data_IF_316289436110
#
_entry.id   IF_316289436110
#
_cell.length_a   1.000
_cell.length_b   1.000
_cell.length_c   1.000
_cell.angle_alpha   90.00
_cell.angle_beta   90.00
_cell.angle_gamma   90.00
#
_symmetry.space_group_name_H-M   'P 1'
#
loop_
_entity.id
_entity.type
_entity.pdbx_description
1 polymer ?
2 water ?
#
# COMPACT_ATOMS: atom_id res chain seq x y z
N UNK A 4 -74.87 -27.57 3.88
CA UNK A 4 -75.91 -26.66 4.36
C UNK A 4 -75.32 -25.55 5.23
N UNK A 5 -76.14 -25.07 6.17
CA UNK A 5 -75.71 -23.99 7.06
C UNK A 5 -74.52 -24.42 7.92
N UNK A 6 -74.55 -25.66 8.41
CA UNK A 6 -73.47 -26.14 9.27
C UNK A 6 -72.17 -26.29 8.49
N UNK A 7 -72.24 -26.90 7.30
CA UNK A 7 -71.02 -27.13 6.52
C UNK A 7 -70.39 -25.82 6.07
N UNK A 8 -71.21 -24.86 5.64
CA UNK A 8 -70.69 -23.58 5.16
C UNK A 8 -70.04 -22.80 6.31
N UNK A 9 -70.66 -22.83 7.49
CA UNK A 9 -70.06 -22.18 8.65
C UNK A 9 -68.78 -22.90 9.07
N UNK A 10 -68.77 -24.23 8.98
CA UNK A 10 -67.57 -24.98 9.27
C UNK A 10 -66.45 -24.63 8.31
N UNK A 11 -66.77 -24.54 7.02
CA UNK A 11 -65.76 -24.20 6.04
C UNK A 11 -65.22 -22.79 6.19
N UNK A 12 -66.08 -21.85 6.62
CA UNK A 12 -65.63 -20.48 6.82
C UNK A 12 -64.78 -20.36 8.08
N UNK A 13 -65.19 -21.00 9.18
CA UNK A 13 -64.40 -20.98 10.40
C UNK A 13 -63.03 -21.60 10.20
N UNK A 14 -62.93 -22.59 9.30
CA UNK A 14 -61.63 -23.18 8.99
C UNK A 14 -60.75 -22.16 8.27
N UNK A 15 -61.32 -21.43 7.31
CA UNK A 15 -60.55 -20.42 6.58
C UNK A 15 -60.08 -19.31 7.52
N UNK A 16 -60.90 -18.92 8.48
CA UNK A 16 -60.50 -17.89 9.43
C UNK A 16 -59.35 -18.39 10.29
N UNK A 17 -59.42 -19.65 10.74
CA UNK A 17 -58.36 -20.20 11.56
C UNK A 17 -57.05 -20.30 10.79
N UNK A 18 -57.10 -20.78 9.55
CA UNK A 18 -55.89 -20.94 8.76
C UNK A 18 -55.25 -19.58 8.47
N UNK A 19 -56.06 -18.56 8.20
CA UNK A 19 -55.52 -17.23 7.93
C UNK A 19 -54.89 -16.62 9.18
N UNK A 20 -55.50 -16.85 10.35
CA UNK A 20 -54.94 -16.32 11.58
C UNK A 20 -53.58 -16.94 11.89
N UNK A 21 -53.38 -18.20 11.53
CA UNK A 21 -52.08 -18.84 11.74
C UNK A 21 -51.05 -18.29 10.78
N UNK A 22 -51.45 -18.03 9.53
CA UNK A 22 -50.53 -17.44 8.56
C UNK A 22 -50.13 -16.03 8.95
N UNK A 23 -51.02 -15.28 9.60
CA UNK A 23 -50.69 -13.93 10.04
C UNK A 23 -49.68 -13.94 11.17
N UNK A 24 -49.72 -14.96 12.03
CA UNK A 24 -48.70 -15.09 13.07
C UNK A 24 -47.34 -15.32 12.45
N UNK A 25 -47.28 -16.13 11.39
CA UNK A 25 -46.02 -16.38 10.71
C UNK A 25 -45.56 -15.16 9.92
N UNK A 26 -46.48 -14.48 9.25
CA UNK A 26 -46.10 -13.32 8.43
C UNK A 26 -45.54 -12.20 9.29
N UNK A 27 -46.17 -11.92 10.44
CA UNK A 27 -45.68 -10.86 11.30
C UNK A 27 -44.30 -11.16 11.86
N UNK A 28 -44.00 -12.44 12.10
CA UNK A 28 -42.67 -12.78 12.62
C UNK A 28 -41.64 -12.89 11.51
N UNK A 29 -42.06 -13.15 10.28
CA UNK A 29 -41.12 -13.09 9.16
C UNK A 29 -40.67 -11.66 8.90
N UNK A 30 -41.58 -10.69 9.10
CA UNK A 30 -41.20 -9.29 8.97
C UNK A 30 -40.17 -8.90 10.02
N UNK A 31 -40.31 -9.41 11.24
CA UNK A 31 -39.36 -9.10 12.30
C UNK A 31 -37.98 -9.66 11.98
N UNK A 32 -37.93 -10.85 11.36
CA UNK A 32 -36.65 -11.41 10.96
C UNK A 32 -35.99 -10.58 9.88
N UNK A 33 -36.75 -10.16 8.88
CA UNK A 33 -36.18 -9.31 7.82
C UNK A 33 -35.67 -8.00 8.38
N UNK A 34 -36.34 -7.46 9.40
CA UNK A 34 -35.88 -6.21 9.99
C UNK A 34 -34.56 -6.39 10.74
N UNK A 35 -34.42 -7.49 11.49
CA UNK A 35 -33.18 -7.73 12.22
C UNK A 35 -32.03 -8.04 11.27
N UNK A 36 -32.31 -8.84 10.22
CA UNK A 36 -31.26 -9.15 9.25
C UNK A 36 -30.78 -7.90 8.51
N UNK A 37 -31.68 -6.96 8.26
CA UNK A 37 -31.27 -5.71 7.61
C UNK A 37 -30.45 -4.85 8.57
N UNK A 38 -30.86 -4.78 9.84
CA UNK A 38 -30.08 -4.00 10.81
C UNK A 38 -28.72 -4.64 11.07
N UNK A 39 -28.62 -5.96 10.96
CA UNK A 39 -27.32 -6.61 11.09
C UNK A 39 -26.39 -6.22 9.95
N UNK A 40 -26.93 -6.12 8.73
CA UNK A 40 -26.12 -5.69 7.59
C UNK A 40 -25.67 -4.25 7.73
N UNK A 41 -26.50 -3.39 8.33
CA UNK A 41 -26.12 -1.99 8.50
C UNK A 41 -24.96 -1.87 9.49
N UNK A 42 -25.05 -2.56 10.63
CA UNK A 42 -23.94 -2.55 11.57
C UNK A 42 -22.69 -3.24 11.01
N UNK A 43 -22.86 -4.16 10.06
CA UNK A 43 -21.69 -4.77 9.42
C UNK A 43 -21.05 -3.79 8.45
N UNK A 44 -21.85 -2.97 7.76
CA UNK A 44 -21.29 -1.95 6.88
C UNK A 44 -20.52 -0.89 7.67
N UNK A 45 -20.92 -0.63 8.91
CA UNK A 45 -20.19 0.32 9.75
C UNK A 45 -18.76 -0.15 9.96
N UNK A 46 -18.56 -1.45 10.14
CA UNK A 46 -17.21 -1.97 10.33
C UNK A 46 -16.41 -1.89 9.05
N UNK A 47 -17.04 -2.19 7.90
CA UNK A 47 -16.33 -2.14 6.64
C UNK A 47 -15.96 -0.72 6.25
N UNK A 48 -16.78 0.26 6.61
CA UNK A 48 -16.42 1.66 6.36
C UNK A 48 -15.23 2.09 7.21
N UNK A 49 -15.17 1.62 8.47
CA UNK A 49 -14.02 1.92 9.31
C UNK A 49 -12.75 1.30 8.72
N UNK A 50 -12.86 0.10 8.14
CA UNK A 50 -11.71 -0.53 7.52
C UNK A 50 -11.23 0.26 6.31
N UNK A 51 -12.17 0.83 5.54
CA UNK A 51 -11.80 1.62 4.37
C UNK A 51 -11.05 2.88 4.81
N UNK A 52 -11.43 3.46 5.95
CA UNK A 52 -10.75 4.65 6.43
C UNK A 52 -9.30 4.37 6.79
N UNK A 53 -9.05 3.22 7.44
CA UNK A 53 -7.68 2.88 7.83
C UNK A 53 -6.81 2.66 6.61
N UNK A 54 -7.37 2.05 5.56
CA UNK A 54 -6.59 1.81 4.35
C UNK A 54 -6.29 3.11 3.62
N UNK A 55 -7.27 4.00 3.52
CA UNK A 55 -7.03 5.29 2.86
C UNK A 55 -6.09 6.17 3.68
N UNK A 56 -6.07 6.00 5.00
CA UNK A 56 -5.12 6.74 5.83
C UNK A 56 -3.71 6.19 5.69
N UNK A 57 -3.57 4.88 5.43
CA UNK A 57 -2.26 4.29 5.25
C UNK A 57 -1.74 4.44 3.83
N UNK A 58 -2.60 4.74 2.87
CA UNK A 58 -2.12 5.03 1.52
C UNK A 58 -1.40 6.38 1.48
N UNK A 59 -1.92 7.36 2.20
CA UNK A 59 -1.29 8.68 2.25
C UNK A 59 -0.12 8.70 3.23
N UNK A 60 -0.25 7.99 4.36
CA UNK A 60 0.83 7.95 5.34
C UNK A 60 2.04 7.18 4.82
N UNK A 61 1.80 6.01 4.22
CA UNK A 61 2.90 5.22 3.70
C UNK A 61 3.60 5.88 2.52
N UNK A 62 2.86 6.63 1.70
CA UNK A 62 3.47 7.30 0.56
C UNK A 62 4.28 8.51 1.01
N UNK A 63 3.76 9.31 1.94
CA UNK A 63 4.43 10.53 2.34
C UNK A 63 5.55 10.29 3.35
N UNK A 64 5.54 9.16 4.06
CA UNK A 64 6.58 8.83 5.02
C UNK A 64 7.80 8.22 4.34
N UNK A 65 7.60 7.19 3.51
CA UNK A 65 8.72 6.55 2.84
C UNK A 65 9.40 7.48 1.85
N UNK A 66 8.65 8.43 1.29
CA UNK A 66 9.25 9.41 0.38
C UNK A 66 10.22 10.32 1.11
N UNK A 67 9.99 10.57 2.40
CA UNK A 67 10.88 11.41 3.18
C UNK A 67 11.93 10.63 3.95
N UNK A 68 11.62 9.40 4.35
CA UNK A 68 12.58 8.58 5.09
C UNK A 68 13.67 8.06 4.16
N UNK A 69 13.29 7.63 2.95
CA UNK A 69 14.30 7.19 1.99
C UNK A 69 15.21 8.35 1.55
N UNK A 70 14.66 9.56 1.50
CA UNK A 70 15.49 10.72 1.18
C UNK A 70 16.49 11.01 2.30
N UNK A 71 16.13 10.70 3.55
CA UNK A 71 17.05 10.88 4.66
C UNK A 71 18.29 10.01 4.50
N UNK A 72 18.14 8.82 3.93
CA UNK A 72 19.26 7.91 3.75
C UNK A 72 20.03 8.18 2.47
N UNK A 73 19.33 8.57 1.40
CA UNK A 73 20.03 8.99 0.18
C UNK A 73 20.89 10.21 0.44
N UNK A 74 20.42 11.11 1.30
CA UNK A 74 21.21 12.29 1.65
C UNK A 74 22.42 11.91 2.49
N UNK A 75 22.22 11.08 3.51
CA UNK A 75 23.31 10.71 4.40
C UNK A 75 24.30 9.76 3.74
N UNK A 76 23.89 9.04 2.68
CA UNK A 76 24.83 8.20 1.97
C UNK A 76 25.82 9.03 1.15
N UNK A 77 25.34 10.08 0.50
CA UNK A 77 26.25 10.97 -0.22
C UNK A 77 27.17 11.72 0.72
N UNK A 78 26.68 12.07 1.92
CA UNK A 78 27.53 12.73 2.89
C UNK A 78 28.69 11.82 3.31
N UNK A 79 28.43 10.51 3.42
CA UNK A 79 29.51 9.57 3.68
C UNK A 79 30.51 9.55 2.53
N UNK A 80 30.01 9.54 1.30
CA UNK A 80 30.90 9.52 0.13
C UNK A 80 31.70 10.80 0.02
N UNK A 81 31.05 11.95 0.29
CA UNK A 81 31.74 13.23 0.16
C UNK A 81 32.88 13.36 1.16
N UNK A 82 32.73 12.77 2.36
CA UNK A 82 33.81 12.79 3.33
C UNK A 82 34.98 11.94 2.86
N UNK A 83 34.69 10.79 2.24
CA UNK A 83 35.76 9.97 1.67
C UNK A 83 36.39 10.66 0.48
N UNK A 84 35.57 11.28 -0.38
CA UNK A 84 36.10 11.99 -1.54
C UNK A 84 37.00 13.15 -1.12
N UNK A 85 36.62 13.87 -0.07
CA UNK A 85 37.45 14.98 0.39
C UNK A 85 38.78 14.49 0.93
N UNK A 86 38.79 13.36 1.63
CA UNK A 86 40.04 12.78 2.09
C UNK A 86 40.89 12.29 0.93
N UNK A 87 40.24 11.72 -0.10
CA UNK A 87 40.99 11.26 -1.26
C UNK A 87 41.53 12.42 -2.08
N UNK A 88 40.78 13.52 -2.17
CA UNK A 88 41.27 14.67 -2.93
C UNK A 88 42.48 15.32 -2.26
N UNK A 89 42.50 15.33 -0.93
CA UNK A 89 43.68 15.84 -0.23
C UNK A 89 44.90 14.97 -0.50
N UNK A 90 44.70 13.65 -0.57
CA UNK A 90 45.81 12.75 -0.89
C UNK A 90 46.28 12.95 -2.33
N UNK A 91 45.35 13.15 -3.27
CA UNK A 91 45.72 13.31 -4.66
C UNK A 91 46.51 14.60 -4.86
N UNK A 92 46.08 15.69 -4.22
CA UNK A 92 46.77 16.96 -4.41
C UNK A 92 48.17 16.94 -3.79
N UNK A 93 48.30 16.38 -2.58
CA UNK A 93 49.60 16.31 -1.94
C UNK A 93 50.57 15.45 -2.74
N UNK A 94 50.08 14.36 -3.32
CA UNK A 94 50.95 13.48 -4.11
C UNK A 94 51.32 14.13 -5.44
N UNK A 95 50.37 14.81 -6.08
CA UNK A 95 50.66 15.47 -7.34
C UNK A 95 51.66 16.61 -7.14
N UNK A 96 51.54 17.35 -6.05
CA UNK A 96 52.51 18.41 -5.77
C UNK A 96 53.88 17.82 -5.44
N UNK A 97 53.91 16.72 -4.68
CA UNK A 97 55.17 16.08 -4.32
C UNK A 97 55.84 15.49 -5.56
N UNK A 98 55.04 14.94 -6.48
CA UNK A 98 55.61 14.36 -7.71
C UNK A 98 56.19 15.44 -8.61
N UNK A 99 55.46 16.55 -8.77
CA UNK A 99 55.93 17.61 -9.66
C UNK A 99 57.23 18.22 -9.15
N UNK A 100 57.34 18.43 -7.84
CA UNK A 100 58.58 18.96 -7.29
C UNK A 100 59.73 17.97 -7.40
N UNK A 101 59.42 16.67 -7.43
CA UNK A 101 60.47 15.66 -7.60
C UNK A 101 60.85 15.48 -9.06
N UNK A 102 59.86 15.55 -9.96
CA UNK A 102 60.14 15.32 -11.38
C UNK A 102 60.94 16.48 -11.98
N UNK A 103 60.72 17.70 -11.48
CA UNK A 103 61.55 18.82 -11.93
C UNK A 103 62.99 18.65 -11.49
N UNK A 104 63.22 18.11 -10.29
CA UNK A 104 64.57 17.89 -9.82
C UNK A 104 65.25 16.74 -10.54
N UNK A 105 64.46 15.80 -11.08
CA UNK A 105 65.03 14.70 -11.83
C UNK A 105 65.59 15.17 -13.17
N UNK A 106 64.85 16.04 -13.86
CA UNK A 106 65.36 16.57 -15.13
C UNK A 106 66.55 17.49 -14.91
N UNK A 107 66.65 18.13 -13.74
CA UNK A 107 67.79 18.97 -13.45
C UNK A 107 69.06 18.14 -13.24
N UNK A 108 68.93 16.99 -12.58
CA UNK A 108 70.08 16.11 -12.40
C UNK A 108 70.38 15.31 -13.66
N UNK A 109 69.36 14.96 -14.44
CA UNK A 109 69.59 14.20 -15.67
C UNK A 109 70.34 15.03 -16.69
N UNK A 110 69.97 16.30 -16.85
CA UNK A 110 70.68 17.19 -17.76
C UNK A 110 72.06 17.57 -17.22
N UNK A 111 72.24 17.53 -15.90
CA UNK A 111 73.54 17.84 -15.32
C UNK A 111 74.56 16.74 -15.62
N UNK A 112 74.12 15.48 -15.61
CA UNK A 112 75.01 14.37 -15.94
C UNK A 112 75.35 14.33 -17.43
N UNK A 113 74.40 14.73 -18.29
CA UNK A 113 74.65 14.67 -19.73
C UNK A 113 75.58 15.80 -20.17
N UNK A 114 75.43 16.99 -19.58
CA UNK A 114 76.30 18.11 -19.93
C UNK A 114 77.73 17.88 -19.45
N UNK A 115 77.91 17.08 -18.42
CA UNK A 115 79.25 16.78 -17.90
C UNK A 115 79.76 15.45 -18.44
N UNK B 5 -78.10 -17.68 10.41
CA UNK B 5 -77.07 -18.09 9.46
C UNK B 5 -76.92 -17.09 8.32
N UNK B 6 -77.86 -16.15 8.22
CA UNK B 6 -77.78 -15.16 7.15
C UNK B 6 -76.85 -14.00 7.54
N UNK B 7 -76.97 -13.51 8.77
CA UNK B 7 -76.10 -12.46 9.28
C UNK B 7 -74.78 -13.02 9.81
N UNK B 8 -74.67 -14.34 9.95
CA UNK B 8 -73.46 -15.00 10.44
C UNK B 8 -72.52 -15.42 9.32
N UNK B 9 -73.05 -16.05 8.26
CA UNK B 9 -72.20 -16.40 7.12
C UNK B 9 -71.66 -15.14 6.46
N UNK B 10 -72.50 -14.12 6.31
CA UNK B 10 -72.03 -12.84 5.80
C UNK B 10 -71.03 -12.20 6.75
N UNK B 11 -71.21 -12.41 8.06
CA UNK B 11 -70.28 -11.87 9.05
C UNK B 11 -68.93 -12.54 9.04
N UNK B 12 -68.85 -13.79 8.58
CA UNK B 12 -67.59 -14.51 8.48
C UNK B 12 -66.86 -14.23 7.17
N UNK B 13 -67.61 -14.11 6.07
CA UNK B 13 -66.98 -13.83 4.78
C UNK B 13 -66.30 -12.47 4.79
N UNK B 14 -66.81 -11.52 5.58
CA UNK B 14 -66.15 -10.23 5.72
C UNK B 14 -64.84 -10.39 6.49
N UNK B 15 -64.85 -11.16 7.58
CA UNK B 15 -63.63 -11.38 8.35
C UNK B 15 -62.58 -12.11 7.52
N UNK B 16 -63.00 -12.99 6.61
CA UNK B 16 -62.05 -13.68 5.75
C UNK B 16 -61.38 -12.70 4.80
N UNK B 17 -62.19 -11.86 4.14
CA UNK B 17 -61.65 -10.90 3.19
C UNK B 17 -60.80 -9.84 3.88
N UNK B 18 -61.11 -9.52 5.13
CA UNK B 18 -60.27 -8.59 5.88
C UNK B 18 -58.91 -9.22 6.20
N UNK B 19 -58.91 -10.50 6.57
CA UNK B 19 -57.64 -11.17 6.85
C UNK B 19 -56.82 -11.34 5.58
N UNK B 20 -57.49 -11.64 4.46
CA UNK B 20 -56.78 -11.75 3.18
C UNK B 20 -56.15 -10.42 2.79
N UNK B 21 -56.83 -9.31 3.05
CA UNK B 21 -56.25 -8.00 2.77
C UNK B 21 -55.02 -7.76 3.63
N UNK B 22 -55.04 -8.22 4.88
CA UNK B 22 -53.89 -8.04 5.75
C UNK B 22 -52.70 -8.90 5.30
N UNK B 23 -52.97 -10.06 4.70
CA UNK B 23 -51.88 -10.89 4.19
C UNK B 23 -51.33 -10.34 2.88
N UNK B 24 -52.18 -9.71 2.06
CA UNK B 24 -51.69 -9.06 0.85
C UNK B 24 -50.81 -7.88 1.21
N UNK B 25 -51.21 -7.11 2.22
CA UNK B 25 -50.41 -5.97 2.67
C UNK B 25 -49.11 -6.43 3.29
N UNK B 26 -49.14 -7.49 4.09
CA UNK B 26 -47.90 -8.02 4.65
C UNK B 26 -47.00 -8.60 3.59
N UNK B 27 -47.59 -9.20 2.54
CA UNK B 27 -46.78 -9.70 1.43
C UNK B 27 -46.06 -8.57 0.72
N UNK B 28 -46.67 -7.38 0.65
CA UNK B 28 -45.99 -6.23 0.07
C UNK B 28 -44.87 -5.74 0.97
N UNK B 29 -45.11 -5.72 2.29
CA UNK B 29 -44.04 -5.35 3.23
C UNK B 29 -42.90 -6.36 3.19
N UNK B 30 -43.19 -7.63 2.92
CA UNK B 30 -42.14 -8.62 2.75
C UNK B 30 -41.34 -8.38 1.48
N UNK B 31 -41.99 -7.89 0.42
CA UNK B 31 -41.26 -7.50 -0.78
C UNK B 31 -40.37 -6.29 -0.52
N UNK B 32 -40.87 -5.33 0.27
CA UNK B 32 -40.07 -4.15 0.58
C UNK B 32 -38.85 -4.51 1.41
N UNK B 33 -39.03 -5.33 2.44
CA UNK B 33 -37.90 -5.76 3.25
C UNK B 33 -36.92 -6.60 2.44
N UNK B 34 -37.42 -7.40 1.51
CA UNK B 34 -36.54 -8.23 0.70
C UNK B 34 -35.70 -7.40 -0.26
N UNK B 35 -36.32 -6.43 -0.94
CA UNK B 35 -35.56 -5.57 -1.85
C UNK B 35 -34.54 -4.74 -1.08
N UNK B 36 -34.92 -4.21 0.08
CA UNK B 36 -33.95 -3.47 0.89
C UNK B 36 -32.87 -4.39 1.43
N UNK B 37 -33.17 -5.69 1.58
CA UNK B 37 -32.15 -6.64 2.01
C UNK B 37 -31.12 -6.89 0.92
N UNK B 38 -31.57 -7.03 -0.33
CA UNK B 38 -30.64 -7.29 -1.42
C UNK B 38 -29.83 -6.04 -1.78
N UNK B 39 -30.38 -4.85 -1.52
CA UNK B 39 -29.62 -3.63 -1.76
C UNK B 39 -28.43 -3.54 -0.81
N UNK B 40 -28.65 -3.84 0.48
CA UNK B 40 -27.56 -3.86 1.43
C UNK B 40 -26.58 -4.99 1.12
N UNK B 41 -27.07 -6.07 0.50
CA UNK B 41 -26.17 -7.14 0.07
C UNK B 41 -25.24 -6.66 -1.03
N UNK B 42 -25.80 -5.95 -2.03
CA UNK B 42 -24.97 -5.43 -3.11
C UNK B 42 -24.04 -4.32 -2.61
N UNK B 43 -24.46 -3.57 -1.59
CA UNK B 43 -23.59 -2.54 -1.04
C UNK B 43 -22.41 -3.14 -0.29
N UNK B 44 -22.61 -4.29 0.37
CA UNK B 44 -21.49 -4.94 1.05
C UNK B 44 -20.48 -5.49 0.06
N UNK B 45 -20.96 -6.06 -1.05
CA UNK B 45 -20.05 -6.50 -2.10
C UNK B 45 -19.22 -5.33 -2.62
N UNK B 46 -19.83 -4.15 -2.72
CA UNK B 46 -19.08 -2.97 -3.14
C UNK B 46 -18.03 -2.61 -2.09
N UNK B 47 -18.39 -2.67 -0.81
CA UNK B 47 -17.42 -2.39 0.24
C UNK B 47 -16.31 -3.43 0.26
N UNK B 48 -16.66 -4.70 0.04
CA UNK B 48 -15.63 -5.74 -0.03
C UNK B 48 -14.73 -5.54 -1.26
N UNK B 49 -15.32 -5.14 -2.39
CA UNK B 49 -14.51 -4.87 -3.57
C UNK B 49 -13.63 -3.64 -3.35
N UNK B 50 -14.16 -2.62 -2.67
CA UNK B 50 -13.37 -1.43 -2.37
C UNK B 50 -12.21 -1.76 -1.44
N UNK B 51 -12.45 -2.59 -0.43
CA UNK B 51 -11.39 -2.97 0.50
C UNK B 51 -10.29 -3.73 -0.25
N UNK B 52 -10.67 -4.65 -1.13
CA UNK B 52 -9.68 -5.39 -1.89
C UNK B 52 -8.90 -4.49 -2.84
N UNK B 53 -9.57 -3.52 -3.45
CA UNK B 53 -8.89 -2.60 -4.35
C UNK B 53 -7.86 -1.78 -3.58
N UNK B 54 -8.20 -1.36 -2.35
CA UNK B 54 -7.27 -0.60 -1.55
C UNK B 54 -6.14 -1.48 -1.02
N UNK B 55 -6.44 -2.73 -0.67
CA UNK B 55 -5.38 -3.66 -0.25
C UNK B 55 -4.42 -3.94 -1.38
N UNK B 56 -4.90 -3.95 -2.63
CA UNK B 56 -4.01 -4.18 -3.76
C UNK B 56 -3.14 -2.96 -4.05
N UNK B 57 -3.64 -1.76 -3.77
CA UNK B 57 -2.82 -0.56 -3.92
C UNK B 57 -1.70 -0.51 -2.89
N UNK B 58 -1.90 -1.15 -1.73
CA UNK B 58 -0.82 -1.26 -0.75
C UNK B 58 0.30 -2.13 -1.29
N UNK B 59 -0.03 -3.33 -1.78
CA UNK B 59 0.99 -4.23 -2.31
C UNK B 59 1.68 -3.61 -3.53
N UNK B 60 0.92 -2.90 -4.36
CA UNK B 60 1.51 -2.27 -5.54
C UNK B 60 2.37 -1.07 -5.14
N UNK B 61 1.94 -0.31 -4.14
CA UNK B 61 2.69 0.85 -3.71
C UNK B 61 3.96 0.48 -2.96
N UNK B 62 3.89 -0.56 -2.13
CA UNK B 62 5.06 -0.96 -1.36
C UNK B 62 6.11 -1.64 -2.25
N UNK B 63 5.66 -2.53 -3.13
CA UNK B 63 6.60 -3.20 -4.04
C UNK B 63 7.23 -2.22 -5.02
N UNK B 64 6.54 -1.13 -5.33
CA UNK B 64 7.10 -0.11 -6.20
C UNK B 64 8.17 0.71 -5.47
N UNK B 65 7.85 1.19 -4.27
CA UNK B 65 8.81 2.00 -3.52
C UNK B 65 9.98 1.17 -3.03
N UNK B 66 9.79 -0.14 -2.85
CA UNK B 66 10.89 -1.01 -2.47
C UNK B 66 11.80 -1.33 -3.66
N UNK B 67 11.26 -1.31 -4.87
CA UNK B 67 12.05 -1.57 -6.07
C UNK B 67 12.69 -0.33 -6.64
N UNK B 68 12.04 0.83 -6.50
CA UNK B 68 12.65 2.07 -6.97
C UNK B 68 13.84 2.45 -6.10
N UNK B 69 13.72 2.28 -4.78
CA UNK B 69 14.83 2.58 -3.89
C UNK B 69 15.98 1.58 -4.06
N UNK B 70 15.66 0.33 -4.37
CA UNK B 70 16.71 -0.65 -4.63
C UNK B 70 17.49 -0.31 -5.90
N UNK B 71 16.81 0.28 -6.90
CA UNK B 71 17.51 0.79 -8.07
C UNK B 71 18.39 1.97 -7.73
N UNK B 72 17.98 2.79 -6.75
CA UNK B 72 18.79 3.93 -6.34
C UNK B 72 19.98 3.49 -5.48
N UNK B 73 19.75 2.56 -4.56
CA UNK B 73 20.86 2.04 -3.76
C UNK B 73 21.87 1.29 -4.60
N UNK B 74 21.41 0.63 -5.67
CA UNK B 74 22.33 -0.09 -6.55
C UNK B 74 23.15 0.88 -7.39
N UNK B 75 22.48 1.81 -8.07
CA UNK B 75 23.20 2.72 -8.96
C UNK B 75 24.06 3.72 -8.19
N UNK B 76 23.65 4.11 -6.98
CA UNK B 76 24.46 5.02 -6.18
C UNK B 76 25.74 4.33 -5.71
N UNK B 77 25.63 3.11 -5.20
CA UNK B 77 26.83 2.40 -4.77
C UNK B 77 27.69 1.97 -5.96
N UNK B 78 27.09 1.79 -7.14
CA UNK B 78 27.88 1.58 -8.33
C UNK B 78 28.68 2.82 -8.69
N UNK B 79 28.07 4.01 -8.51
CA UNK B 79 28.79 5.25 -8.74
C UNK B 79 29.91 5.43 -7.73
N UNK B 80 29.61 5.26 -6.44
CA UNK B 80 30.60 5.52 -5.40
C UNK B 80 31.76 4.54 -5.49
N UNK B 81 31.53 3.30 -5.92
CA UNK B 81 32.62 2.36 -6.05
C UNK B 81 33.44 2.61 -7.31
N UNK B 82 32.80 3.06 -8.39
CA UNK B 82 33.57 3.47 -9.56
C UNK B 82 34.43 4.69 -9.26
N UNK B 83 33.93 5.59 -8.42
CA UNK B 83 34.71 6.78 -8.07
C UNK B 83 35.82 6.42 -7.11
N UNK B 84 35.50 5.63 -6.08
CA UNK B 84 36.51 5.27 -5.07
C UNK B 84 37.65 4.48 -5.67
N UNK B 85 37.33 3.48 -6.50
CA UNK B 85 38.38 2.70 -7.16
C UNK B 85 39.13 3.54 -8.19
N UNK B 86 38.49 4.58 -8.74
CA UNK B 86 39.21 5.51 -9.60
C UNK B 86 40.22 6.32 -8.80
N UNK B 87 39.85 6.73 -7.58
CA UNK B 87 40.78 7.46 -6.72
C UNK B 87 41.88 6.54 -6.20
N UNK B 88 41.52 5.32 -5.80
CA UNK B 88 42.53 4.36 -5.36
C UNK B 88 43.53 4.09 -6.48
N UNK B 89 43.06 3.94 -7.71
CA UNK B 89 43.95 3.74 -8.85
C UNK B 89 44.85 4.95 -9.05
N UNK B 90 44.29 6.15 -8.95
CA UNK B 90 45.08 7.36 -9.17
C UNK B 90 46.09 7.58 -8.05
N UNK B 91 45.67 7.38 -6.79
CA UNK B 91 46.59 7.58 -5.67
C UNK B 91 47.76 6.63 -5.76
N UNK B 92 47.51 5.36 -6.11
CA UNK B 92 48.59 4.39 -6.22
C UNK B 92 49.50 4.72 -7.40
N UNK B 93 48.94 5.21 -8.51
CA UNK B 93 49.77 5.65 -9.62
C UNK B 93 50.72 6.76 -9.20
N UNK B 94 50.21 7.73 -8.43
CA UNK B 94 51.06 8.84 -7.98
C UNK B 94 52.11 8.35 -6.99
N UNK B 95 51.75 7.40 -6.12
CA UNK B 95 52.70 6.89 -5.14
C UNK B 95 53.84 6.13 -5.82
N UNK B 96 53.50 5.26 -6.78
CA UNK B 96 54.54 4.55 -7.51
C UNK B 96 55.43 5.51 -8.28
N UNK B 97 54.85 6.55 -8.87
CA UNK B 97 55.63 7.52 -9.60
C UNK B 97 56.54 8.31 -8.66
N UNK B 98 56.05 8.63 -7.46
CA UNK B 98 56.89 9.29 -6.47
C UNK B 98 58.06 8.40 -6.06
N UNK B 99 57.80 7.11 -5.88
CA UNK B 99 58.86 6.18 -5.46
C UNK B 99 59.92 6.03 -6.54
N UNK B 100 59.49 5.80 -7.80
CA UNK B 100 60.43 5.64 -8.88
C UNK B 100 61.22 6.91 -9.17
N UNK B 101 60.70 8.08 -8.79
CA UNK B 101 61.45 9.31 -8.93
C UNK B 101 62.51 9.43 -7.83
N UNK B 102 62.17 9.03 -6.61
CA UNK B 102 63.14 9.06 -5.53
C UNK B 102 64.28 8.07 -5.77
N UNK B 103 63.97 6.92 -6.37
CA UNK B 103 65.03 5.95 -6.70
C UNK B 103 65.97 6.51 -7.76
N UNK B 104 65.41 7.04 -8.86
CA UNK B 104 66.25 7.58 -9.92
C UNK B 104 67.04 8.79 -9.46
N UNK B 105 66.47 9.61 -8.58
CA UNK B 105 67.20 10.77 -8.09
C UNK B 105 68.37 10.34 -7.21
N UNK B 106 68.16 9.36 -6.33
CA UNK B 106 69.26 8.86 -5.51
C UNK B 106 70.33 8.16 -6.35
N UNK B 107 69.93 7.52 -7.45
CA UNK B 107 70.92 6.92 -8.35
C UNK B 107 71.70 7.99 -9.10
N UNK B 108 70.99 9.00 -9.62
CA UNK B 108 71.66 10.06 -10.38
C UNK B 108 72.53 10.93 -9.48
N UNK B 109 72.10 11.15 -8.24
CA UNK B 109 72.91 11.94 -7.31
C UNK B 109 74.21 11.22 -6.95
N UNK B 110 74.18 9.89 -6.90
CA UNK B 110 75.39 9.12 -6.65
C UNK B 110 76.25 8.99 -7.90
N UNK B 111 75.63 9.05 -9.08
CA UNK B 111 76.40 9.02 -10.32
C UNK B 111 77.29 10.25 -10.45
N UNK B 112 76.87 11.36 -9.86
CA UNK B 112 77.64 12.59 -9.89
C UNK B 112 78.42 12.78 -8.58
#
# INVERSE_FOLDING_TARGET
GSMGHDREVQGLQVKVTKLKQERILDAQRLEEFFTKNQQLREQQKVLHETIKVLEDRLRAGLADRAAVTEEHMRKKQQEFENIRQQNLKLITELMNERNTLQEENKKLSEQLQQKIENDWSHPQFEK
GSMGHDREVQGLQVKVTKLKQERILDAQRLEEFFTKNQQLREQQKVLHETIKVLEDRLRAGLADRAAVTEEHMRKKQQEFENIRQQNLKLITELMNERNTLQEENKKLSEQLQQKIENDWSHPQFEK
#
